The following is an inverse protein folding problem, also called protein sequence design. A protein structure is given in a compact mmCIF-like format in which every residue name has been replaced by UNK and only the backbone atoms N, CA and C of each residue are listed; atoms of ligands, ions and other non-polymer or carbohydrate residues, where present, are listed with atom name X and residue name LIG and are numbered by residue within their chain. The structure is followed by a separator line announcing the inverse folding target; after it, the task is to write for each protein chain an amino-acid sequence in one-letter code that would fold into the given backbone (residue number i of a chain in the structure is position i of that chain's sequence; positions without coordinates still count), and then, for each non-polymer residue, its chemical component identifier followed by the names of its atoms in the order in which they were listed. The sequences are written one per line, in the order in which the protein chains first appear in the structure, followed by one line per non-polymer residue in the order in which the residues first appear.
data_IF_602564139567
#
_entry.id   IF_602564139567
#
_cell.length_a   1.000
_cell.length_b   1.000
_cell.length_c   1.000
_cell.angle_alpha   90.00
_cell.angle_beta   90.00
_cell.angle_gamma   90.00
#
_symmetry.space_group_name_H-M   'P 1'
#
loop_
_entity.id
_entity.type
_entity.pdbx_description
1 polymer ?
#
# COMPACT_ATOMS: atom_id res chain seq x y z
N UNK A 1 -6.09 -0.10 -30.64
CA UNK A 1 -6.22 0.34 -29.01
C UNK A 1 -6.52 -1.17 -28.81
N UNK A 2 -5.73 -1.58 -27.89
CA UNK A 2 -5.61 -2.24 -26.77
C UNK A 2 -6.62 -2.50 -25.77
N UNK A 3 -7.60 -3.60 -25.60
CA UNK A 3 -8.40 -3.40 -25.08
C UNK A 3 -8.30 -3.19 -23.15
N UNK A 4 -9.31 -2.37 -22.88
CA UNK A 4 -8.78 -2.85 -21.42
C UNK A 4 -9.05 -4.25 -20.71
N UNK A 5 -8.40 -4.95 -19.85
CA UNK A 5 -8.99 -6.11 -19.26
C UNK A 5 -11.10 -6.02 -18.83
N UNK A 6 -11.38 -6.94 -18.75
CA UNK A 6 -12.87 -7.30 -19.10
C UNK A 6 -12.96 -7.36 -17.34
N UNK A 7 -14.12 -7.19 -16.61
CA UNK A 7 -14.28 -7.32 -15.47
C UNK A 7 -14.43 -8.65 -14.97
N UNK A 8 -14.75 -9.04 -15.61
CA UNK A 8 -14.24 -10.51 -16.11
C UNK A 8 -12.74 -11.25 -15.46
N UNK A 9 -12.28 -10.59 -16.41
CA UNK A 9 -10.59 -10.52 -16.61
C UNK A 9 -10.05 -10.36 -14.80
N UNK A 10 -10.26 -9.13 -14.64
CA UNK A 10 -9.90 -8.07 -13.81
C UNK A 10 -10.49 -9.00 -12.10
N UNK A 11 -11.59 -9.02 -12.20
CA UNK A 11 -11.85 -10.07 -11.15
C UNK A 11 -11.38 -11.49 -10.75
N UNK A 12 -10.50 -12.42 -11.97
CA UNK A 12 -10.05 -13.27 -11.67
C UNK A 12 -9.26 -12.92 -11.42
N UNK A 13 -8.15 -12.14 -12.26
CA UNK A 13 -6.86 -11.52 -11.58
C UNK A 13 -6.75 -11.29 -10.14
N UNK A 14 -7.72 -9.91 -9.62
CA UNK A 14 -7.93 -10.14 -8.56
C UNK A 14 -7.98 -11.10 -7.15
N UNK A 15 -9.08 -12.16 -7.49
CA UNK A 15 -8.93 -13.27 -6.65
C UNK A 15 -7.83 -14.40 -6.52
N UNK A 16 -7.24 -14.65 -7.64
CA UNK A 16 -6.10 -15.43 -7.59
C UNK A 16 -4.77 -14.51 -7.00
N UNK A 17 -4.66 -13.75 -6.87
CA UNK A 17 -3.94 -12.32 -6.15
C UNK A 17 -4.28 -12.75 -4.81
N UNK A 18 -5.32 -12.48 -4.36
CA UNK A 18 -6.35 -12.58 -2.62
C UNK A 18 -5.86 -14.24 -2.39
N UNK A 19 -5.65 -15.06 -3.17
CA UNK A 19 -6.08 -16.38 -2.73
C UNK A 19 -4.26 -16.99 -2.18
N UNK A 20 -3.23 -16.15 -2.67
CA UNK A 20 -2.00 -16.14 -2.06
C UNK A 20 -1.95 -16.13 -0.84
N UNK A 21 -2.65 -15.58 0.32
CA UNK A 21 -2.79 -15.76 1.53
C UNK A 21 -3.16 -17.45 2.09
N UNK A 22 -3.89 -17.93 1.39
CA UNK A 22 -4.21 -19.42 1.33
C UNK A 22 -3.05 -20.14 1.69
N UNK A 23 -2.02 -20.11 0.24
CA UNK A 23 -1.61 -20.83 -0.02
C UNK A 23 0.29 -20.58 0.20
N UNK A 24 0.24 -19.78 1.37
CA UNK A 24 1.56 -19.05 1.62
C UNK A 24 1.52 -18.47 3.25
N UNK A 25 1.74 -19.42 4.34
CA UNK A 25 1.23 -18.63 6.02
C UNK A 25 2.58 -17.31 6.18
N UNK A 26 3.30 -17.29 5.18
CA UNK A 26 4.27 -15.81 5.59
C UNK A 26 3.37 -14.39 5.65
N UNK A 27 2.42 -14.49 4.78
CA UNK A 27 1.58 -13.29 4.60
C UNK A 27 0.52 -12.73 5.93
N UNK A 28 0.95 -11.90 6.74
CA UNK A 28 0.19 -11.59 7.76
C UNK A 28 -1.32 -10.68 7.31
N UNK A 29 -0.91 -9.78 6.35
CA UNK A 29 -2.20 -9.23 6.05
C UNK A 29 -2.31 -8.82 4.67
N UNK A 30 -3.35 -8.95 4.12
CA UNK A 30 -3.49 -8.51 2.24
C UNK A 30 -4.49 -7.05 2.14
N UNK A 31 -4.20 -6.25 1.28
CA UNK A 31 -5.19 -5.97 0.55
C UNK A 31 -5.26 -5.60 -0.86
N UNK A 32 -6.27 -5.23 -1.55
CA UNK A 32 -5.52 -4.83 -3.25
C UNK A 32 -7.05 -4.53 -3.74
N UNK A 33 -6.66 -3.65 -4.75
CA UNK A 33 -8.43 -3.44 -5.43
C UNK A 33 -7.83 -2.61 -6.70
N UNK A 34 -8.47 -2.15 -7.21
CA UNK A 34 -8.66 -0.94 -8.51
C UNK A 34 -8.62 0.71 -7.99
N UNK A 35 -7.73 1.25 -8.20
CA UNK A 35 -7.13 2.60 -7.45
C UNK A 35 -8.98 3.29 -7.71
N UNK A 36 -8.77 4.20 -6.97
CA UNK A 36 -10.55 4.71 -7.19
C UNK A 36 -10.01 6.08 -8.32
N UNK A 37 -9.06 6.64 -8.23
CA UNK A 37 -8.39 7.64 -9.61
C UNK A 37 -7.78 7.54 -10.27
N UNK A 38 -7.61 7.71 -11.41
CA UNK A 38 -6.91 7.29 -12.65
C UNK A 38 -5.67 8.38 -12.27
N UNK A 39 -4.37 7.58 -12.35
CA UNK A 39 -2.87 8.36 -12.03
C UNK A 39 -2.30 8.85 -13.74
N UNK A 40 -1.63 9.60 -12.98
CA UNK A 40 -0.82 10.13 -14.31
C UNK A 40 -0.01 9.32 -14.40
N UNK A 41 0.43 7.98 -14.35
CA UNK A 41 1.56 6.74 -14.01
C UNK A 41 1.26 5.88 -14.93
N UNK A 42 -0.53 6.14 -14.97
CA UNK A 42 -0.94 4.95 -15.70
C UNK A 42 -1.18 3.49 -14.76
N UNK A 43 -0.84 4.11 -13.33
CA UNK A 43 -1.09 3.01 -12.17
C UNK A 43 -2.64 2.52 -12.01
N UNK A 44 -3.64 1.57 -12.27
CA UNK A 44 -5.00 1.12 -12.48
C UNK A 44 -5.16 0.15 -11.52
N UNK A 45 -4.19 -0.12 -10.43
CA UNK A 45 -4.23 -1.25 -9.33
C UNK A 45 -3.42 -1.35 -8.28
N UNK A 46 -3.52 -1.53 -6.69
CA UNK A 46 -2.63 -1.73 -6.03
C UNK A 46 -2.76 -2.83 -5.18
N UNK A 47 -1.96 -3.28 -4.54
CA UNK A 47 -1.44 -4.75 -3.70
C UNK A 47 -0.83 -4.41 -2.72
N UNK A 48 -1.29 -4.76 -1.49
CA UNK A 48 -0.29 -4.14 -0.31
C UNK A 48 -0.27 -5.80 0.46
N UNK A 49 0.90 -6.09 0.84
CA UNK A 49 1.04 -7.32 1.60
C UNK A 49 1.71 -7.14 2.82
N UNK A 50 1.81 -7.59 3.99
CA UNK A 50 2.50 -7.68 5.30
C UNK A 50 3.31 -8.95 5.11
N UNK A 51 4.24 -9.32 5.30
CA UNK A 51 5.40 -10.17 6.19
C UNK A 51 6.12 -10.03 7.14
N UNK A 52 6.39 -11.01 8.11
CA UNK A 52 7.02 -11.20 9.33
C UNK A 52 8.22 -10.54 8.96
N UNK A 53 9.05 -10.37 8.10
CA UNK A 53 10.47 -10.09 7.56
C UNK A 53 10.42 -10.26 6.36
N UNK A 54 11.87 -9.65 5.95
CA UNK A 54 12.23 -9.27 4.52
C UNK A 54 12.57 -11.18 4.00
N UNK A 55 12.99 -11.92 4.88
CA UNK A 55 13.38 -13.17 4.23
C UNK A 55 12.14 -13.93 4.06
N UNK A 56 10.96 -13.88 5.02
CA UNK A 56 9.64 -14.22 4.58
C UNK A 56 9.11 -13.50 3.29
N UNK A 57 9.98 -12.27 2.93
CA UNK A 57 9.46 -11.78 1.48
C UNK A 57 9.99 -12.44 0.62
N UNK A 58 11.02 -12.83 0.72
CA UNK A 58 12.40 -13.08 -0.34
C UNK A 58 11.59 -14.81 -0.96
N UNK A 59 11.29 -15.59 0.60
CA UNK A 59 10.72 -16.67 0.35
C UNK A 59 9.45 -16.98 -0.36
N UNK A 60 8.68 -15.94 -0.05
CA UNK A 60 7.79 -15.65 -0.82
C UNK A 60 7.45 -15.47 -2.53
N UNK A 61 8.84 -14.46 -2.65
CA UNK A 61 8.74 -13.94 -4.13
C UNK A 61 9.49 -15.39 -4.59
N UNK A 62 9.83 -16.30 -4.28
CA UNK A 62 10.23 -17.20 -4.75
C UNK A 62 9.44 -18.59 -5.02
N UNK A 63 8.18 -18.22 -4.22
CA UNK A 63 7.08 -19.56 -4.27
C UNK A 63 6.63 -19.60 -4.85
N UNK A 64 6.03 -21.47 -5.47
CA UNK A 64 5.33 -21.29 -6.51
C UNK A 64 3.97 -21.27 -6.79
N UNK A 65 3.14 -21.23 -5.79
CA UNK A 65 1.79 -20.56 -6.16
C UNK A 65 2.19 -19.28 -6.74
N UNK A 66 2.70 -18.77 -6.06
CA UNK A 66 3.04 -16.67 -6.52
C UNK A 66 3.77 -17.04 -7.75
N UNK A 67 4.41 -17.74 -8.16
CA UNK A 67 5.29 -17.89 -9.72
C UNK A 67 3.93 -18.09 -10.53
N UNK A 68 3.25 -19.31 -10.36
CA UNK A 68 2.33 -20.05 -10.63
C UNK A 68 1.17 -18.09 -11.25
N UNK A 69 0.59 -17.90 -10.16
CA UNK A 69 -0.27 -16.57 -10.04
C UNK A 69 0.20 -15.41 -11.11
N UNK A 70 1.16 -15.12 -10.43
CA UNK A 70 2.00 -14.14 -11.36
C UNK A 70 2.50 -14.03 -12.93
N UNK A 71 2.76 -15.50 -13.38
CA UNK A 71 2.90 -16.36 -14.67
C UNK A 71 1.36 -16.03 -15.52
N UNK A 72 0.27 -16.76 -15.11
CA UNK A 72 -1.38 -16.86 -15.36
C UNK A 72 -2.26 -15.69 -15.26
N UNK A 73 -2.16 -15.44 -14.19
CA UNK A 73 -3.27 -14.09 -13.73
C UNK A 73 -2.86 -12.86 -14.22
N UNK A 74 -1.38 -12.42 -14.08
CA UNK A 74 -0.76 -11.09 -13.95
C UNK A 74 0.41 -10.50 -14.89
N UNK A 75 0.87 -11.31 -15.64
CA UNK A 75 1.49 -11.00 -16.82
C UNK A 75 1.25 -10.71 -17.97
N UNK A 76 0.03 -11.24 -18.40
CA UNK A 76 -1.05 -11.17 -19.53
C UNK A 76 -1.09 -9.50 -19.28
N UNK A 77 -1.93 -8.84 -18.78
CA UNK A 77 -2.47 -8.03 -18.38
C UNK A 77 -1.49 -6.26 -17.83
N UNK A 78 -0.52 -6.85 -16.69
CA UNK A 78 0.22 -6.03 -16.32
C UNK A 78 1.50 -5.68 -16.72
N UNK A 79 1.51 -4.34 -17.82
CA UNK A 79 2.28 -3.52 -18.47
C UNK A 79 3.36 -3.42 -17.83
N UNK A 80 3.13 -3.35 -16.77
CA UNK A 80 4.08 -2.42 -15.43
C UNK A 80 3.99 -2.64 -13.80
N UNK A 81 4.86 -2.32 -12.99
CA UNK A 81 4.76 -2.38 -11.76
C UNK A 81 5.97 -1.19 -10.82
N UNK A 82 5.14 -0.34 -9.75
CA UNK A 82 5.95 0.26 -9.25
C UNK A 82 5.72 -0.41 -7.92
N UNK A 83 7.17 -0.64 -6.86
CA UNK A 83 7.19 -1.56 -5.58
C UNK A 83 7.69 -0.83 -4.97
N UNK A 84 7.01 -0.96 -3.07
CA UNK A 84 7.91 -0.16 -2.64
C UNK A 84 7.61 -1.61 -1.76
N UNK A 85 8.59 -1.95 -0.97
CA UNK A 85 9.37 -3.11 -0.23
C UNK A 85 9.43 -2.01 1.32
N UNK A 86 9.67 -1.84 2.21
CA UNK A 86 9.92 -1.55 3.38
C UNK A 86 9.41 -2.20 4.67
N UNK A 87 10.60 -1.88 5.69
CA UNK A 87 10.11 -2.18 6.95
C UNK A 87 9.50 -0.77 7.72
N UNK A 88 8.51 -1.12 8.26
CA UNK A 88 7.49 -0.49 9.54
C UNK A 88 7.21 -1.25 10.50
N UNK A 89 7.17 -0.27 11.71
CA UNK A 89 6.57 -0.87 13.00
C UNK A 89 5.24 -1.19 13.40
N UNK A 90 4.85 -1.68 13.58
CA UNK A 90 3.40 -1.75 14.13
C UNK A 90 2.99 -2.13 15.49
N UNK A 91 1.63 -1.91 16.08
CA UNK A 91 1.35 -2.38 17.44
C UNK A 91 1.51 -3.84 17.51
N UNK A 92 2.27 -3.98 18.71
CA UNK A 92 2.31 -5.61 18.78
C UNK A 92 0.92 -6.09 19.15
N UNK A 93 -0.17 -5.91 18.31
CA UNK A 93 -1.55 -6.12 19.05
C UNK A 93 -1.35 -7.34 17.67
N UNK A 94 -2.55 -8.36 17.87
CA UNK A 94 -3.54 -9.46 16.53
C UNK A 94 -3.87 -8.51 15.74
N UNK A 95 -4.85 -7.58 15.69
CA UNK A 95 -5.60 -6.62 15.20
C UNK A 95 -4.68 -6.07 14.31
N UNK A 96 -3.80 -5.01 14.43
CA UNK A 96 -3.26 -4.51 13.89
C UNK A 96 -2.17 -4.83 12.67
N UNK A 97 -1.73 -6.39 13.55
CA UNK A 97 -0.51 -7.03 12.50
C UNK A 97 -1.14 -8.03 11.80
N UNK A 98 -2.54 -8.42 11.60
CA UNK A 98 -2.91 -9.30 10.90
C UNK A 98 -3.80 -8.58 9.47
N UNK A 99 -3.93 -6.76 9.81
CA UNK A 99 -5.37 -6.13 9.81
C UNK A 99 -6.93 -7.20 9.94
N UNK A 100 -7.28 -7.42 10.88
CA UNK A 100 -8.12 -8.31 11.28
C UNK A 100 -9.31 -7.76 12.60
N UNK A 101 -10.52 -7.51 12.56
CA UNK A 101 -10.93 -6.75 13.46
C UNK A 101 -11.53 -5.95 12.74
N UNK A 102 -12.97 -4.79 13.39
CA UNK A 102 -13.90 -4.07 12.60
C UNK A 102 -13.30 -3.09 12.11
N UNK A 103 -12.11 -2.71 12.79
CA UNK A 103 -11.78 -1.51 11.85
C UNK A 103 -10.53 -1.78 10.72
N UNK A 104 -10.33 -3.08 10.35
CA UNK A 104 -9.84 -3.88 9.12
C UNK A 104 -10.92 -4.08 8.51
N UNK A 105 -11.93 -4.70 8.63
CA UNK A 105 -12.77 -4.99 7.47
C UNK A 105 -13.20 -4.41 5.99
N UNK A 106 -13.23 -3.24 6.59
CA UNK A 106 -13.38 -2.40 5.30
C UNK A 106 -12.64 -0.47 5.11
N UNK A 107 -12.68 -0.46 3.99
CA UNK A 107 -12.20 1.18 3.89
C UNK A 107 -11.48 1.39 2.74
N UNK A 108 -10.12 2.34 3.30
CA UNK A 108 -9.43 2.29 1.78
C UNK A 108 -7.96 2.79 2.30
N UNK A 109 -7.45 2.11 1.40
CA UNK A 109 -5.72 1.94 1.57
C UNK A 109 -5.54 3.38 0.64
N UNK A 110 -4.68 4.18 1.56
CA UNK A 110 -4.00 5.54 0.98
C UNK A 110 -2.43 5.24 1.12
N UNK A 111 -2.00 5.46 -0.09
CA UNK A 111 -0.60 4.80 -0.66
C UNK A 111 0.06 6.65 -1.15
N UNK A 112 1.18 6.30 -0.40
CA UNK A 112 1.90 8.01 -0.98
C UNK A 112 3.32 7.41 -1.15
N UNK A 113 4.00 7.30 -2.91
CA UNK A 113 5.47 6.74 -2.68
C UNK A 113 6.11 8.66 -3.04
N UNK A 114 7.35 8.85 -2.54
CA UNK A 114 8.16 9.22 -2.59
C UNK A 114 9.26 9.48 -3.13
N UNK A 115 9.70 10.20 -4.01
CA UNK A 115 10.72 10.51 -4.94
C UNK A 115 12.06 11.41 -4.33
N UNK A 116 12.58 11.19 -3.43
CA UNK A 116 13.74 12.21 -2.85
C UNK A 116 14.69 12.55 -3.67
N UNK A 117 14.66 13.76 -3.77
CA UNK A 117 15.59 14.51 -5.24
C UNK A 117 17.17 14.40 -4.48
N UNK A 118 18.03 14.61 -5.35
CA UNK A 118 19.36 14.15 -5.53
C UNK A 118 19.69 15.13 -4.42
N UNK A 119 20.59 14.73 -3.49
CA UNK A 119 21.44 15.83 -2.77
C UNK A 119 20.17 15.73 -1.15
N UNK A 120 19.66 16.12 -1.22
CA UNK A 120 18.71 16.16 0.51
C UNK A 120 19.67 15.76 1.27
N UNK A 121 19.25 15.55 2.34
CA UNK A 121 20.10 15.83 3.85
C UNK A 121 19.57 14.57 4.11
N UNK A 122 20.39 13.65 4.79
CA UNK A 122 20.02 12.02 5.57
C UNK A 122 19.28 12.79 6.91
N UNK A 123 19.71 13.90 7.18
CA UNK A 123 18.53 14.28 8.73
C UNK A 123 16.94 14.75 8.29
N UNK A 124 17.11 15.22 6.59
CA UNK A 124 15.58 15.95 5.66
C UNK A 124 15.15 14.26 5.76
N UNK A 125 15.12 13.27 5.39
CA UNK A 125 14.52 12.31 5.09
C UNK A 125 14.23 11.36 6.75
N UNK A 126 14.95 11.20 7.45
CA UNK A 126 14.69 11.15 8.64
C UNK A 126 13.92 11.74 9.38
N UNK A 127 13.68 12.96 9.21
CA UNK A 127 12.83 13.91 9.70
C UNK A 127 11.63 13.62 8.97
N UNK A 128 11.54 13.49 7.73
CA UNK A 128 10.20 13.16 7.29
C UNK A 128 9.35 11.84 7.95
N UNK A 129 10.53 10.50 7.51
CA UNK A 129 10.25 9.30 8.22
C UNK A 129 9.92 9.74 9.76
N UNK A 130 9.96 10.26 10.62
CA UNK A 130 9.69 10.78 12.18
C UNK A 130 8.08 10.76 12.27
N UNK A 131 8.12 11.88 11.01
CA UNK A 131 7.06 12.70 10.99
C UNK A 131 5.93 12.12 10.80
N UNK A 132 5.97 10.95 9.47
CA UNK A 132 5.12 9.96 8.97
C UNK A 132 4.71 9.46 10.38
N UNK A 133 5.64 8.80 10.67
CA UNK A 133 5.34 7.96 12.03
C UNK A 133 4.77 8.33 12.83
N UNK A 134 4.55 9.33 13.69
CA UNK A 134 3.98 10.49 14.55
C UNK A 134 2.87 10.25 15.03
N UNK A 135 2.31 10.72 12.74
CA UNK A 135 1.20 11.31 12.55
C UNK A 135 -0.05 10.03 13.21
N UNK A 136 -0.10 8.63 13.72
CA UNK A 136 -1.42 8.00 14.35
C UNK A 136 -1.05 8.54 15.47
N UNK A 137 -0.64 8.95 16.10
CA UNK A 137 -0.70 9.45 17.40
C UNK A 137 -1.10 10.88 17.80
N UNK A 138 -1.43 11.29 16.51
CA UNK A 138 -1.69 13.31 16.76
C UNK A 138 -2.77 12.97 16.07
N UNK A 139 -4.01 12.13 15.27
CA UNK A 139 -5.20 11.81 14.72
C UNK A 139 -5.98 11.04 14.83
N UNK A 140 -6.87 11.14 15.58
CA UNK A 140 -8.05 10.39 15.90
C UNK A 140 -8.28 9.19 15.29
N UNK A 141 -8.32 7.72 16.08
CA UNK A 141 -8.40 6.41 15.47
C UNK A 141 -10.12 6.47 14.76
N UNK A 142 -10.37 7.28 14.42
CA UNK A 142 -11.96 7.58 13.72
C UNK A 142 -11.16 7.91 12.38
N UNK A 143 -10.82 8.55 12.21
CA UNK A 143 -9.89 9.03 11.10
C UNK A 143 -8.64 8.43 10.16
N UNK A 144 -7.71 7.54 10.93
CA UNK A 144 -6.55 6.85 10.54
C UNK A 144 -7.15 6.03 11.50
N UNK A 145 -7.06 4.39 10.97
CA UNK A 145 -7.22 3.55 11.52
C UNK A 145 -5.09 2.57 11.80
N UNK A 146 -4.78 3.05 10.92
CA UNK A 146 -3.14 2.54 10.63
C UNK A 146 -2.78 3.51 9.82
N UNK A 147 -1.42 3.53 9.97
CA UNK A 147 0.01 4.18 8.88
C UNK A 147 1.01 3.30 9.16
N UNK A 148 2.18 3.10 8.20
CA UNK A 148 3.00 2.30 8.04
C UNK A 148 3.96 3.34 7.07
N UNK A 149 4.86 3.52 7.25
CA UNK A 149 5.89 4.10 6.90
C UNK A 149 7.16 3.49 6.49
N UNK A 150 8.54 3.63 5.58
CA UNK A 150 9.42 3.33 5.62
C UNK A 150 10.43 4.11 4.62
N UNK A 151 11.34 3.58 4.33
CA UNK A 151 12.70 3.91 3.06
C UNK A 151 12.14 1.98 2.51
N UNK A 152 11.82 2.87 0.84
CA UNK A 152 12.37 1.54 0.03
C UNK A 152 13.45 1.21 -0.42
N UNK A 153 13.10 -0.60 -0.35
CA UNK A 153 14.16 -1.27 -0.35
C UNK A 153 14.47 -1.90 -1.87
N UNK A 154 13.07 -1.76 -2.25
CA UNK A 154 12.76 -2.40 -3.87
C UNK A 154 13.66 -1.97 -5.06
N UNK A 155 14.66 -2.59 -5.81
CA UNK A 155 15.11 -2.11 -7.31
C UNK A 155 14.13 -2.12 -7.99
N UNK A 156 12.65 -2.11 -7.92
CA UNK A 156 12.13 -1.96 -9.12
C UNK A 156 10.73 -0.97 -8.45
N UNK A 157 11.26 0.33 -8.11
CA UNK A 157 10.61 1.40 -7.12
C UNK A 157 10.46 2.21 -7.98
N UNK A 158 11.30 2.50 -9.63
CA UNK A 158 10.97 3.70 -10.13
C UNK A 158 11.57 4.95 -9.99
N UNK A 159 12.37 4.49 -8.60
CA UNK A 159 13.27 5.56 -8.49
C UNK A 159 12.34 6.14 -7.01
N UNK A 160 11.18 5.56 -6.86
CA UNK A 160 10.48 6.12 -5.55
C UNK A 160 11.50 5.58 -4.24
N UNK A 161 11.72 6.31 -3.31
CA UNK A 161 12.61 6.25 -2.17
C UNK A 161 11.78 5.82 -1.14
N UNK A 162 10.71 6.33 -0.73
CA UNK A 162 10.17 5.72 0.21
C UNK A 162 8.56 5.71 0.36
N UNK A 163 7.97 4.87 0.75
CA UNK A 163 6.57 4.76 0.86
C UNK A 163 5.92 4.47 2.04
N UNK A 164 4.64 5.15 1.83
CA UNK A 164 3.51 5.57 3.00
C UNK A 164 2.13 4.57 2.56
N UNK A 165 1.85 3.73 3.54
CA UNK A 165 0.64 3.19 3.54
C UNK A 165 -0.44 3.87 4.77
N UNK A 166 -1.58 4.45 4.45
CA UNK A 166 -2.77 4.71 5.48
C UNK A 166 -3.55 3.71 5.27
N UNK A 167 -4.39 3.19 6.76
CA UNK A 167 -5.73 2.76 6.48
C UNK A 167 -6.22 3.77 7.00
N UNK A 168 -7.62 4.24 6.23
CA UNK A 168 -8.93 4.93 6.92
C UNK A 168 -10.28 4.51 6.33
N UNK A 169 -11.10 4.44 7.48
CA UNK A 169 -12.60 3.66 7.53
C UNK A 169 -13.41 4.41 6.33
N UNK A 170 -13.16 5.10 5.71
CA UNK A 170 -14.33 5.21 5.03
C UNK A 170 -13.43 7.12 3.62
N UNK A 171 -14.13 7.49 2.58
CA UNK A 171 -14.06 8.51 2.21
C UNK A 171 -14.07 9.52 2.80
N UNK A 172 -14.91 9.77 3.98
CA UNK A 172 -14.72 10.81 4.59
C UNK A 172 -13.67 11.17 5.63
N UNK A 173 -13.52 9.83 6.23
CA UNK A 173 -12.24 10.13 6.79
C UNK A 173 -10.49 10.04 5.82
N UNK A 174 -11.07 9.62 4.61
CA UNK A 174 -9.76 9.76 3.86
C UNK A 174 -9.65 11.78 3.37
N UNK A 175 -11.08 12.29 3.34
CA UNK A 175 -11.10 13.26 3.12
C UNK A 175 -10.83 14.54 4.49
N UNK A 176 -10.81 13.84 5.72
CA UNK A 176 -10.94 14.66 6.56
C UNK A 176 -9.19 14.30 7.32
N UNK A 177 -8.50 13.46 6.58
CA UNK A 177 -7.10 12.94 7.14
C UNK A 177 -6.62 13.83 5.95
N UNK A 178 -7.11 14.38 4.79
CA UNK A 178 -5.87 14.66 3.75
C UNK A 178 -5.42 16.16 4.15
N UNK A 179 -7.33 16.53 4.56
CA UNK A 179 -7.28 18.26 5.40
C UNK A 179 -6.41 18.22 6.63
N UNK A 180 -6.19 17.15 7.56
CA UNK A 180 -5.68 17.33 8.64
C UNK A 180 -4.40 18.32 9.06
N UNK A 181 -4.52 19.06 9.68
CA UNK A 181 -3.37 20.22 10.38
C UNK A 181 -2.30 19.48 10.52
N UNK A 182 -1.82 18.02 11.08
CA UNK A 182 -0.61 17.44 11.16
C UNK A 182 -0.25 16.87 10.33
N UNK A 183 -0.97 16.26 9.10
CA UNK A 183 -0.67 15.47 7.59
C UNK A 183 -0.03 16.70 6.72
N UNK A 184 -1.12 18.07 7.01
CA UNK A 184 -0.62 18.74 5.84
C UNK A 184 0.76 19.57 6.44
N UNK A 185 1.31 20.03 7.11
CA UNK A 185 2.29 20.18 8.30
C UNK A 185 3.27 18.94 7.68
N UNK A 186 3.28 17.98 7.69
CA UNK A 186 4.28 16.96 7.40
C UNK A 186 4.58 16.86 6.07
N UNK A 187 3.69 16.70 5.06
CA UNK A 187 3.39 17.37 3.53
C UNK A 187 4.18 18.46 3.36
N UNK A 188 4.01 20.10 3.90
CA UNK A 188 4.03 21.25 3.47
C UNK A 188 5.68 21.33 4.16
N UNK A 189 6.44 20.99 4.99
CA UNK A 189 7.09 21.06 5.96
C UNK A 189 8.62 20.02 5.81
N UNK A 190 7.82 18.95 5.34
CA UNK A 190 9.00 17.52 5.78
C UNK A 190 9.34 16.91 4.20
N UNK A 191 7.61 17.00 3.48
CA UNK A 191 7.85 16.44 2.39
C UNK A 191 8.48 17.03 0.66
N UNK A 192 7.36 18.44 0.84
CA UNK A 192 7.77 19.13 -0.20
C UNK A 192 9.12 19.60 -0.14
N UNK A 193 9.69 19.91 0.79
CA UNK A 193 11.20 20.66 0.55
C UNK A 193 12.18 19.27 -0.26
N UNK A 194 11.93 18.09 0.07
CA UNK A 194 12.95 17.28 -0.34
C UNK A 194 12.49 16.52 -1.41
N UNK A 195 11.01 16.17 -2.13
CA UNK A 195 10.57 15.69 -2.74
C UNK A 195 11.40 16.41 -4.27
N UNK A 196 11.38 15.36 -5.33
CA UNK A 196 11.52 15.42 -6.80
C UNK A 196 10.34 14.88 -7.38
N UNK A 197 9.59 13.98 -6.44
CA UNK A 197 8.16 13.58 -7.36
C UNK A 197 7.07 12.97 -6.14
N UNK A 198 6.18 12.98 -6.53
CA UNK A 198 4.90 12.19 -5.61
C UNK A 198 3.96 11.34 -6.43
N UNK A 199 3.58 10.07 -5.84
CA UNK A 199 2.44 9.48 -6.26
C UNK A 199 1.66 9.25 -5.43
N UNK A 200 0.55 9.47 -5.16
CA UNK A 200 -0.89 9.30 -4.08
C UNK A 200 -1.54 8.18 -5.16
N UNK A 201 -2.22 7.00 -3.98
CA UNK A 201 -2.83 6.16 -4.49
C UNK A 201 -3.89 5.97 -3.80
N UNK A 202 -5.08 5.60 -3.87
CA UNK A 202 -6.18 5.33 -3.06
C UNK A 202 -6.76 4.02 -3.44
N UNK A 203 -7.19 3.00 -3.05
CA UNK A 203 -7.85 1.97 -3.49
C UNK A 203 -8.60 1.53 -2.41
N UNK A 204 -9.93 1.10 -2.55
CA UNK A 204 -10.90 0.80 -1.79
C UNK A 204 -10.83 -1.04 -1.44
N UNK A 205 -10.84 -1.19 0.17
CA UNK A 205 -11.00 -2.31 0.44
C UNK A 205 -12.61 -3.06 0.90
N UNK A 206 -13.19 -3.74 0.17
CA UNK A 206 -14.21 -4.71 0.25
C UNK A 206 -13.76 -5.46 1.29
N UNK A 207 -15.04 -5.02 1.95
CA UNK A 207 -15.45 -6.37 3.07
C UNK A 207 -15.10 -8.07 2.77
N UNK A 208 -14.59 -8.67 3.39
CA UNK A 208 -14.02 -10.03 3.08
C UNK A 208 -15.61 -11.01 3.41
N UNK A 209 -16.70 -10.27 3.83
CA UNK A 209 -17.72 -10.78 3.88
C UNK A 209 -18.42 -10.77 2.37
N UNK A 210 -18.47 -10.14 1.27
CA UNK A 210 -18.50 -10.47 0.14
C UNK A 210 -17.98 -11.88 -0.57
N UNK A 211 -18.73 -12.82 0.00
CA UNK A 211 -18.14 -14.25 -0.44
C UNK A 211 -18.42 -14.04 -1.84
N UNK A 212 -18.07 -14.08 -2.96
CA UNK A 212 -18.31 -15.05 -4.05
C UNK A 212 -18.55 -16.17 -3.72
N UNK A 213 -20.59 -16.40 -4.22
CA UNK A 213 -20.93 -18.24 -3.95
C UNK A 213 -19.87 -18.97 -4.31
N UNK A 214 -19.16 -19.82 -3.60
CA UNK A 214 -18.50 -20.68 -4.25
C UNK A 214 -19.86 -21.42 -5.11
#
# INVERSE_FOLDING_TARGET
MEEDLTDEQEKDMLDHLYSLQYHYRGILAVSLGRVVERMPEGVTHAFFQRFPSFEALEQYMNHPARLKVADEFISPYCKGRIVADFEAEVEDDLEPLFRRGDKFQQGIEHVVLIKVREGASQAGTEGMMEAFNALPQQIDPSVIVQLTAGVNLSDRSKGYTHGVLVRVPSEEALDTFSKHPAYVSVFTEKVLPISAGLLSADFLVDPVTKSSPL
#
